data_IF_600383545455
#
_entry.id   IF_600383545455
#
_cell.length_a   1.000
_cell.length_b   1.000
_cell.length_c   1.000
_cell.angle_alpha   90.00
_cell.angle_beta   90.00
_cell.angle_gamma   90.00
#
_symmetry.space_group_name_H-M   'P 1'
#
loop_
_entity.id
_entity.type
_entity.pdbx_description
1 polymer ?
#
# COMPACT_ATOMS: atom_id res chain seq x y z
N UNK A 1 25.41 -8.94 -27.72
CA UNK A 1 24.67 -8.02 -28.64
C UNK A 1 23.25 -7.90 -28.34
N UNK A 2 22.80 -6.80 -28.01
CA UNK A 2 21.00 -6.31 -27.52
C UNK A 2 20.43 -6.26 -28.28
N UNK A 3 19.66 -7.13 -27.85
CA UNK A 3 18.03 -7.05 -28.07
C UNK A 3 17.20 -6.21 -27.55
N UNK A 4 17.25 -5.00 -28.47
CA UNK A 4 16.53 -3.87 -27.84
C UNK A 4 15.04 -4.43 -28.20
N UNK A 5 14.65 -4.51 -26.94
CA UNK A 5 13.11 -5.13 -26.97
C UNK A 5 12.56 -4.01 -27.70
N UNK A 6 12.03 -3.81 -28.67
CA UNK A 6 11.25 -3.41 -29.93
C UNK A 6 9.60 -3.62 -29.46
N UNK A 7 9.29 -2.50 -28.53
CA UNK A 7 7.86 -2.42 -27.71
C UNK A 7 6.78 -2.19 -29.31
N UNK A 8 5.85 -2.41 -29.44
CA UNK A 8 5.16 -1.74 -30.66
C UNK A 8 4.93 -0.46 -30.47
N UNK A 9 5.22 0.61 -30.85
CA UNK A 9 5.16 2.04 -30.82
C UNK A 9 3.70 2.76 -30.86
N UNK A 10 2.84 1.97 -30.66
CA UNK A 10 1.34 2.46 -30.75
C UNK A 10 0.79 1.98 -29.88
N UNK A 11 1.01 1.93 -28.30
CA UNK A 11 -0.32 1.70 -27.54
C UNK A 11 -1.37 2.48 -27.69
N UNK A 12 -2.74 2.05 -27.07
CA UNK A 12 -3.54 2.97 -27.15
C UNK A 12 -2.96 3.76 -25.79
N UNK A 13 -3.19 5.01 -25.47
CA UNK A 13 -2.55 5.75 -24.32
C UNK A 13 -3.87 6.18 -24.17
N UNK A 14 -4.10 6.39 -22.94
CA UNK A 14 -5.11 7.06 -22.38
C UNK A 14 -4.68 7.82 -20.91
N UNK A 15 -5.33 8.72 -20.43
CA UNK A 15 -5.88 8.85 -19.08
C UNK A 15 -7.50 9.23 -18.52
N UNK A 16 -7.98 9.18 -17.64
CA UNK A 16 -9.11 8.73 -17.64
C UNK A 16 -9.26 9.54 -16.36
N UNK A 17 -10.08 10.04 -15.89
CA UNK A 17 -10.76 10.72 -14.59
C UNK A 17 -11.70 9.62 -14.24
N UNK A 18 -12.30 9.47 -13.28
CA UNK A 18 -14.11 8.71 -13.07
C UNK A 18 -13.75 9.41 -11.35
N UNK A 19 -14.76 8.79 -10.84
CA UNK A 19 -15.62 8.95 -9.78
C UNK A 19 -16.27 10.58 -9.52
N UNK A 20 -16.70 10.81 -8.22
CA UNK A 20 -17.36 12.22 -8.12
C UNK A 20 -18.53 12.28 -8.76
N UNK A 21 -19.24 11.81 -9.74
CA UNK A 21 -20.76 12.36 -10.51
C UNK A 21 -22.27 11.18 -9.66
N UNK A 22 -21.63 10.26 -9.13
CA UNK A 22 -22.99 8.98 -9.59
C UNK A 22 -23.81 9.37 -8.78
N UNK A 23 -23.87 10.00 -7.51
CA UNK A 23 -25.19 10.15 -6.79
C UNK A 23 -26.05 11.13 -6.79
N UNK A 24 -26.90 10.67 -7.72
CA UNK A 24 -28.57 11.71 -7.85
C UNK A 24 -29.31 12.10 -6.39
N UNK A 25 -28.54 12.84 -6.04
CA UNK A 25 -29.08 13.64 -4.86
C UNK A 25 -28.46 14.53 -3.76
N UNK A 26 -26.89 14.26 -3.98
CA UNK A 26 -26.02 15.03 -3.07
C UNK A 26 -25.44 16.03 -3.81
N UNK A 27 -25.51 17.08 -3.00
CA UNK A 27 -24.85 18.55 -3.78
C UNK A 27 -23.36 18.64 -3.93
N UNK A 28 -22.89 18.62 -4.82
CA UNK A 28 -21.17 19.22 -5.14
C UNK A 28 -20.88 19.55 -3.91
N UNK A 29 -21.07 20.48 -3.28
CA UNK A 29 -20.45 21.25 -1.87
C UNK A 29 -20.71 20.20 -0.61
N UNK A 30 -21.14 19.08 -0.56
CA UNK A 30 -21.76 18.19 0.44
C UNK A 30 -20.58 17.10 0.66
N UNK A 31 -19.06 16.95 -0.29
CA UNK A 31 -18.12 16.32 0.37
C UNK A 31 -17.72 15.16 -0.31
N UNK A 32 -17.51 14.59 -1.84
CA UNK A 32 -17.24 13.72 -2.37
C UNK A 32 -15.99 13.45 -2.57
N UNK A 33 -14.81 13.27 -1.75
CA UNK A 33 -13.58 13.16 -1.56
C UNK A 33 -13.29 11.25 -2.39
N UNK A 34 -12.62 11.27 -3.43
CA UNK A 34 -12.55 9.79 -3.96
C UNK A 34 -11.15 9.61 -3.88
N UNK A 35 -11.20 9.07 -2.39
CA UNK A 35 -9.87 8.32 -2.54
C UNK A 35 -9.23 7.21 -3.09
N UNK A 36 -8.64 7.31 -4.40
CA UNK A 36 -8.11 5.74 -4.78
C UNK A 36 -6.99 5.16 -3.84
N UNK A 37 -7.19 4.26 -3.22
CA UNK A 37 -6.11 3.20 -3.01
C UNK A 37 -5.35 1.79 -3.71
N UNK A 38 -6.10 1.20 -4.05
CA UNK A 38 -5.90 -0.30 -4.46
C UNK A 38 -5.90 0.20 -5.72
N UNK A 39 -4.97 -0.59 -6.89
CA UNK A 39 -5.05 -0.97 -8.01
C UNK A 39 -4.54 -2.56 -8.36
N UNK A 40 -5.29 -3.20 -9.21
CA UNK A 40 -4.88 -4.65 -9.26
C UNK A 40 -5.42 -5.21 -10.80
N UNK A 41 -4.68 -5.88 -11.65
CA UNK A 41 -5.45 -5.97 -12.84
C UNK A 41 -6.24 -7.40 -13.11
N UNK A 42 -6.92 -7.85 -13.41
CA UNK A 42 -7.51 -9.09 -13.73
C UNK A 42 -6.95 -9.89 -14.95
N UNK A 43 -8.05 -10.86 -15.14
CA UNK A 43 -7.29 -12.35 -16.09
C UNK A 43 -7.99 -11.90 -17.13
N UNK A 44 -8.74 -11.00 -17.46
CA UNK A 44 -9.48 -10.49 -18.91
C UNK A 44 -8.76 -9.37 -19.51
N UNK A 45 -7.34 -8.34 -18.30
CA UNK A 45 -6.73 -7.77 -18.76
C UNK A 45 -7.39 -6.00 -18.11
N UNK A 46 -8.66 -6.52 -17.68
CA UNK A 46 -9.46 -4.94 -17.20
C UNK A 46 -8.96 -4.69 -15.57
N UNK A 47 -9.00 -3.80 -15.33
CA UNK A 47 -8.39 -2.84 -13.92
C UNK A 47 -9.98 -2.84 -12.82
N UNK A 48 -9.25 -3.47 -12.02
CA UNK A 48 -10.23 -3.07 -10.23
C UNK A 48 -9.25 -2.09 -9.82
N UNK A 49 -9.96 -0.69 -9.49
CA UNK A 49 -9.82 0.28 -8.23
C UNK A 49 -10.41 0.15 -7.24
N UNK A 50 -9.81 0.06 -5.86
CA UNK A 50 -10.36 0.49 -4.71
C UNK A 50 -10.07 1.68 -4.18
N UNK A 51 -10.85 2.29 -3.46
CA UNK A 51 -10.69 3.60 -2.78
C UNK A 51 -11.43 3.60 -1.71
N UNK A 52 -11.60 5.04 -1.16
CA UNK A 52 -13.10 5.35 -0.20
C UNK A 52 -13.47 6.91 -0.96
N UNK A 53 -14.98 6.94 -0.42
CA UNK A 53 -15.55 8.20 -0.59
C UNK A 53 -15.65 8.86 0.37
N UNK A 54 -15.52 10.13 1.10
CA UNK A 54 -16.41 10.67 2.31
C UNK A 54 -17.69 10.28 1.77
N UNK A 55 -18.73 10.22 3.60
CA UNK A 55 -20.25 10.66 3.76
C UNK A 55 -20.03 11.62 4.67
N UNK A 56 -20.42 13.16 3.98
CA UNK A 56 -20.71 14.09 4.82
C UNK A 56 -21.68 14.18 5.57
N UNK A 57 -22.87 13.30 5.29
CA UNK A 57 -24.18 13.30 5.50
C UNK A 57 -24.37 11.95 7.16
N UNK A 58 -23.08 11.15 6.89
CA UNK A 58 -22.87 10.55 7.95
C UNK A 58 -22.96 11.00 9.21
N UNK A 59 -23.69 11.78 9.98
CA UNK A 59 -22.94 11.69 11.60
C UNK A 59 -23.26 10.33 12.06
N UNK A 60 -22.33 9.69 12.99
CA UNK A 60 -22.48 8.82 13.67
C UNK A 60 -23.23 9.06 15.05
N UNK A 61 -24.49 9.10 15.22
CA UNK A 61 -24.62 9.49 16.59
C UNK A 61 -24.34 9.20 17.65
N UNK A 62 -23.77 7.30 17.52
CA UNK A 62 -23.43 6.78 18.87
C UNK A 62 -22.40 7.48 19.69
N UNK A 63 -22.33 7.62 20.89
CA UNK A 63 -21.33 8.27 22.03
C UNK A 63 -20.00 7.55 22.01
N UNK A 64 -19.70 6.23 21.79
CA UNK A 64 -18.44 5.50 22.01
C UNK A 64 -18.08 5.71 20.52
N UNK A 65 -18.81 6.24 19.00
CA UNK A 65 -18.24 6.23 18.11
C UNK A 65 -17.19 8.08 18.28
N UNK A 66 -15.64 8.08 17.90
CA UNK A 66 -16.18 9.65 17.81
C UNK A 66 -16.29 9.83 16.57
N UNK A 67 -16.86 11.07 16.79
CA UNK A 67 -17.49 11.69 15.59
C UNK A 67 -17.02 12.20 14.60
N UNK A 68 -16.65 11.10 13.72
CA UNK A 68 -16.04 10.77 12.67
C UNK A 68 -16.68 10.77 11.22
N UNK A 69 -16.57 11.72 10.52
CA UNK A 69 -17.16 11.83 8.97
C UNK A 69 -16.77 10.09 8.33
N UNK A 70 -17.01 8.89 8.45
CA UNK A 70 -16.59 7.54 7.82
C UNK A 70 -16.78 7.60 6.27
N UNK A 71 -15.38 7.59 5.94
CA UNK A 71 -15.56 7.40 4.41
C UNK A 71 -15.06 5.63 4.14
N UNK A 72 -16.47 5.31 3.17
CA UNK A 72 -16.97 4.58 2.61
C UNK A 72 -16.27 3.98 1.55
N UNK A 73 -15.26 2.42 2.02
CA UNK A 73 -14.81 1.87 0.47
C UNK A 73 -15.44 1.52 -0.52
N UNK A 74 -15.20 2.03 -1.84
CA UNK A 74 -15.42 1.48 -3.22
C UNK A 74 -14.61 0.75 -3.29
N UNK A 75 -15.15 0.28 -4.95
CA UNK A 75 -14.87 -0.55 -6.04
C UNK A 75 -14.68 0.20 -7.46
N UNK A 76 -14.41 -0.23 -8.49
CA UNK A 76 -14.52 0.33 -9.27
C UNK A 76 -13.64 -0.58 -11.06
N UNK A 77 -14.64 -1.15 -11.68
CA UNK A 77 -13.52 -1.69 -12.94
C UNK A 77 -13.47 -0.84 -13.85
N UNK A 78 -12.51 -0.89 -14.57
CA UNK A 78 -12.52 -0.50 -16.17
C UNK A 78 -11.71 -1.37 -16.69
N UNK A 79 -12.10 -1.11 -17.81
CA UNK A 79 -11.71 -1.73 -19.15
C UNK A 79 -10.45 -1.75 -19.55
N UNK A 80 -9.65 -2.44 -20.47
CA UNK A 80 -8.66 -2.56 -21.23
C UNK A 80 -8.19 -1.16 -21.86
N UNK A 81 -9.05 -0.15 -22.34
CA UNK A 81 -8.82 0.48 -22.75
C UNK A 81 -9.84 1.96 -22.09
N UNK A 82 -9.86 2.03 -20.76
CA UNK A 82 -9.92 3.05 -19.86
C UNK A 82 -11.28 3.19 -19.59
N UNK A 83 -12.34 2.52 -20.22
CA UNK A 83 -13.58 2.92 -20.27
C UNK A 83 -14.21 1.98 -18.77
N UNK A 84 -15.18 3.39 -18.28
CA UNK A 84 -15.19 2.83 -16.68
C UNK A 84 -16.93 1.60 -17.12
N UNK A 85 -16.53 0.73 -16.41
CA UNK A 85 -17.61 -0.74 -16.34
C UNK A 85 -18.66 -0.86 -15.10
N UNK A 86 -18.20 -1.22 -14.18
CA UNK A 86 -19.29 -0.57 -12.82
C UNK A 86 -18.36 0.17 -11.86
N UNK A 87 -19.01 0.49 -10.80
CA UNK A 87 -19.00 1.04 -9.43
C UNK A 87 -19.42 0.88 -8.13
N UNK A 88 -19.02 0.18 -7.22
CA UNK A 88 -19.55 -0.27 -6.13
C UNK A 88 -19.00 0.06 -4.48
N UNK A 89 -20.39 0.51 -3.64
CA UNK A 89 -19.68 0.54 -2.63
C UNK A 89 -19.13 -1.29 -2.31
N UNK A 90 -18.09 -1.23 -1.19
CA UNK A 90 -17.99 -2.92 -0.63
C UNK A 90 -18.49 -2.71 0.44
N UNK A 91 -19.22 -4.14 0.45
CA UNK A 91 -20.46 -4.51 1.60
C UNK A 91 -20.23 -5.77 2.22
N UNK A 92 -20.11 -5.95 3.59
CA UNK A 92 -19.99 -7.29 3.99
C UNK A 92 -21.13 -7.96 4.49
N UNK A 93 -20.92 -9.17 3.80
CA UNK A 93 -22.03 -10.09 3.85
C UNK A 93 -23.37 -9.90 5.09
N UNK A 94 -22.67 -9.79 6.15
CA UNK A 94 -23.88 -9.42 7.38
C UNK A 94 -23.09 -8.18 8.51
N UNK A 95 -23.94 -7.56 8.72
CA UNK A 95 -23.46 -6.30 9.39
C UNK A 95 -22.68 -7.05 11.02
N UNK A 96 -21.72 -6.41 10.91
CA UNK A 96 -20.41 -6.82 11.87
C UNK A 96 -21.13 -5.40 13.12
N UNK A 97 -21.29 -6.67 14.47
CA UNK A 97 -21.32 -6.12 15.57
C UNK A 97 -20.45 -5.41 16.04
N UNK A 98 -19.99 -4.40 16.70
CA UNK A 98 -19.33 -3.24 17.04
C UNK A 98 -19.52 -3.00 18.80
N UNK A 99 -19.73 -4.02 19.35
CA UNK A 99 -19.93 -3.72 20.65
C UNK A 99 -21.24 -2.37 21.42
N UNK A 100 -22.09 -1.93 20.62
CA UNK A 100 -22.89 -1.21 20.46
C UNK A 100 -23.09 -0.42 19.21
N UNK A 101 -22.99 -0.91 18.61
CA UNK A 101 -23.19 -0.55 17.00
C UNK A 101 -22.84 -1.85 15.90
N UNK A 102 -23.19 -1.46 14.25
CA UNK A 102 -23.04 -2.59 13.54
C UNK A 102 -23.11 -1.76 12.17
N UNK A 103 -21.71 -2.27 11.68
CA UNK A 103 -21.05 -1.75 9.77
C UNK A 103 -21.70 -2.56 9.64
N UNK A 104 -22.02 -2.36 8.27
CA UNK A 104 -22.02 -3.51 7.23
C UNK A 104 -21.54 -2.52 5.82
N UNK A 105 -20.51 -1.67 5.96
CA UNK A 105 -20.32 -0.80 4.75
C UNK A 105 -18.66 -1.24 5.36
N UNK A 106 -17.27 -1.39 4.19
CA UNK A 106 -16.01 -1.58 4.71
C UNK A 106 -16.25 -0.24 4.56
N UNK A 107 -15.28 0.55 5.46
CA UNK A 107 -14.49 1.76 5.92
C UNK A 107 -13.41 1.78 4.74
N UNK A 108 -12.83 3.20 4.60
CA UNK A 108 -11.45 3.36 3.87
C UNK A 108 -10.38 2.68 4.32
N UNK A 109 -10.30 2.70 6.06
CA UNK A 109 -9.30 2.09 6.58
C UNK A 109 -9.31 0.94 6.85
N UNK A 110 -10.58 0.28 5.67
CA UNK A 110 -10.68 -1.05 5.38
C UNK A 110 -9.83 -1.33 4.23
N UNK A 111 -9.87 -0.99 3.50
CA UNK A 111 -9.43 -1.35 1.95
C UNK A 111 -8.14 -0.93 1.48
N UNK A 112 -7.13 -1.13 2.23
CA UNK A 112 -5.83 -0.65 0.90
C UNK A 112 -4.79 -2.04 0.44
N UNK A 113 -5.51 -3.00 0.85
CA UNK A 113 -4.64 -4.33 0.38
C UNK A 113 -5.75 -4.95 -0.85
N UNK A 114 -5.27 -4.80 -1.98
CA UNK A 114 -6.23 -5.39 -3.11
C UNK A 114 -5.21 -6.41 -4.22
N UNK A 115 -5.92 -7.26 -4.09
CA UNK A 115 -5.31 -8.54 -4.73
C UNK A 115 -6.16 -8.84 -5.94
N UNK A 116 -5.69 -9.44 -7.50
CA UNK A 116 -6.80 -10.28 -8.19
C UNK A 116 -6.28 -11.66 -7.96
N UNK A 117 -7.30 -12.71 -8.15
CA UNK A 117 -7.16 -13.68 -7.88
C UNK A 117 -7.18 -14.74 -8.42
N UNK A 118 -6.71 -15.99 -8.63
CA UNK A 118 -5.83 -17.09 -9.87
C UNK A 118 -7.96 -17.68 -10.47
N UNK A 119 -9.12 -17.19 -9.64
CA UNK A 119 -9.97 -17.68 -10.23
C UNK A 119 -10.70 -16.53 -11.22
N UNK A 120 -10.01 -15.04 -11.11
CA UNK A 120 -10.60 -14.21 -11.95
C UNK A 120 -10.98 -12.86 -11.58
N UNK A 121 -11.80 -13.28 -10.16
CA UNK A 121 -11.88 -12.15 -9.10
C UNK A 121 -10.86 -11.41 -8.47
N UNK A 122 -11.08 -11.05 -7.49
CA UNK A 122 -9.80 -10.19 -6.54
C UNK A 122 -10.37 -10.18 -4.50
N UNK A 123 -9.74 -9.91 -4.15
CA UNK A 123 -9.62 -9.99 -2.66
C UNK A 123 -9.47 -8.59 -2.24
N UNK A 124 -10.25 -8.44 -1.65
CA UNK A 124 -9.62 -6.95 -0.42
C UNK A 124 -9.54 -7.35 1.24
N UNK A 125 -8.24 -6.74 1.75
CA UNK A 125 -8.60 -7.34 2.77
C UNK A 125 -8.16 -5.88 4.25
N UNK A 126 -8.46 -5.57 5.06
CA UNK A 126 -7.95 -4.65 6.30
C UNK A 126 -8.98 -4.64 7.23
N UNK A 127 -8.92 -3.67 8.01
CA UNK A 127 -9.33 -3.34 9.02
C UNK A 127 -11.31 -2.72 9.48
N UNK A 128 -12.03 -3.24 9.68
CA UNK A 128 -13.33 -2.64 10.23
C UNK A 128 -13.50 -2.16 11.25
N UNK A 129 -14.35 -1.22 11.87
CA UNK A 129 -14.75 -0.58 13.42
C UNK A 129 -13.80 0.71 13.44
N UNK A 130 -13.11 1.43 14.89
CA UNK A 130 -12.57 2.53 15.19
C UNK A 130 -11.45 2.47 15.24
N UNK A 131 -10.50 2.63 15.08
CA UNK A 131 -9.03 2.96 15.96
C UNK A 131 -9.43 2.88 17.06
N UNK A 132 -10.25 2.91 17.94
CA UNK A 132 -9.98 3.83 19.38
C UNK A 132 -10.79 2.60 20.16
N UNK A 133 -11.54 1.39 19.85
CA UNK A 133 -12.66 0.60 20.36
C UNK A 133 -12.99 -0.75 19.40
N UNK A 134 -12.34 -2.02 19.30
CA UNK A 134 -13.40 -2.89 18.63
C UNK A 134 -12.86 -3.00 17.44
N UNK A 135 -11.42 -2.84 16.77
CA UNK A 135 -11.06 -3.02 15.73
C UNK A 135 -10.97 -4.87 15.65
N UNK A 136 -11.72 -4.84 13.58
CA UNK A 136 -11.84 -6.47 13.57
C UNK A 136 -11.02 -6.15 12.02
N UNK A 137 -10.23 -7.45 11.64
CA UNK A 137 -9.78 -7.68 10.18
C UNK A 137 -11.16 -8.45 9.67
N UNK A 138 -10.68 -8.00 8.22
CA UNK A 138 -12.27 -8.22 7.30
C UNK A 138 -11.21 -8.85 6.09
N UNK A 139 -11.57 -10.18 5.62
CA UNK A 139 -11.11 -10.51 4.48
C UNK A 139 -12.46 -10.64 3.59
N UNK A 140 -12.73 -10.32 2.40
CA UNK A 140 -13.53 -10.03 1.01
C UNK A 140 -13.38 -11.00 -0.30
N UNK A 141 -13.64 -11.39 -0.52
CA UNK A 141 -13.57 -11.56 -1.81
C UNK A 141 -14.83 -11.66 -2.60
N UNK A 142 -14.52 -11.21 -3.94
CA UNK A 142 -15.44 -10.54 -5.25
C UNK A 142 -14.80 -11.52 -6.34
N UNK A 143 -15.76 -11.85 -7.23
CA UNK A 143 -16.05 -12.12 -8.45
C UNK A 143 -15.36 -11.09 -9.72
N UNK A 144 -15.26 -11.42 -10.74
CA UNK A 144 -15.02 -10.55 -11.76
C UNK A 144 -16.13 -8.91 -11.94
N UNK A 145 -17.30 -9.11 -11.16
CA UNK A 145 -18.50 -8.21 -11.69
C UNK A 145 -18.35 -7.40 -10.16
N UNK A 146 -17.56 -7.57 -9.41
CA UNK A 146 -17.45 -7.06 -8.31
C UNK A 146 -18.37 -7.71 -7.07
N UNK A 147 -19.19 -8.79 -7.44
CA UNK A 147 -20.21 -9.11 -6.54
C UNK A 147 -19.80 -9.83 -5.25
N UNK A 148 -20.06 -9.92 -4.42
CA UNK A 148 -19.17 -10.53 -3.11
C UNK A 148 -19.56 -11.75 -2.47
N UNK A 149 -18.40 -12.71 -2.91
CA UNK A 149 -18.56 -14.54 -3.21
C UNK A 149 -18.43 -14.79 -1.52
N UNK A 150 -17.38 -14.34 -1.34
CA UNK A 150 -17.44 -14.78 0.12
C UNK A 150 -16.95 -13.55 1.11
N UNK A 151 -17.07 -13.42 2.28
CA UNK A 151 -15.99 -12.68 3.45
C UNK A 151 -15.95 -13.14 4.86
N UNK A 152 -14.88 -13.06 5.45
CA UNK A 152 -14.72 -13.34 6.89
C UNK A 152 -14.10 -11.81 7.47
N UNK A 153 -14.89 -11.90 8.58
CA UNK A 153 -14.30 -11.65 9.89
C UNK A 153 -13.10 -11.95 10.98
N UNK A 154 -11.56 -12.01 11.00
CA UNK A 154 -10.87 -12.32 11.34
C UNK A 154 -10.65 -11.20 12.98
N UNK A 155 -10.73 -11.83 13.89
CA UNK A 155 -10.81 -11.22 15.50
C UNK A 155 -9.16 -11.64 15.72
N UNK A 156 -8.71 -10.61 16.28
CA UNK A 156 -7.03 -10.68 16.73
C UNK A 156 -6.61 -11.51 17.86
N UNK A 157 -7.66 -12.56 18.50
CA UNK A 157 -7.48 -13.56 19.04
C UNK A 157 -6.97 -14.96 18.33
N UNK A 158 -7.42 -14.84 16.78
CA UNK A 158 -6.98 -16.04 15.91
C UNK A 158 -5.90 -15.78 15.26
N UNK A 159 -4.84 -14.19 15.59
CA UNK A 159 -3.81 -14.10 14.68
C UNK A 159 -2.92 -14.12 15.78
N UNK A 160 -2.95 -14.11 17.29
CA UNK A 160 -2.19 -13.64 18.28
C UNK A 160 -2.04 -14.99 19.28
N UNK A 161 -2.48 -16.07 18.60
CA UNK A 161 -2.95 -17.55 19.67
C UNK A 161 -3.16 -16.74 20.98
N UNK A 162 -4.15 -15.92 21.58
CA UNK A 162 -5.28 -15.33 22.44
C UNK A 162 -4.18 -14.79 23.51
N UNK A 163 -2.80 -14.04 23.37
CA UNK A 163 -1.59 -13.10 23.99
C UNK A 163 -2.65 -12.13 24.48
N UNK A 164 -3.15 -11.41 23.07
CA UNK A 164 -3.65 -10.19 22.93
C UNK A 164 -4.75 -10.08 23.55
N UNK A 165 -4.82 -8.79 24.45
CA UNK A 165 -5.86 -8.37 25.44
C UNK A 165 -7.00 -7.54 24.50
N UNK A 166 -6.04 -6.99 23.80
CA UNK A 166 -7.43 -6.08 23.35
C UNK A 166 -7.87 -6.10 21.60
N UNK A 167 -8.39 -5.82 21.50
CA UNK A 167 -9.38 -6.20 20.03
C UNK A 167 -9.14 -4.94 18.84
N UNK A 168 -7.17 -4.69 18.50
CA UNK A 168 -6.99 -3.55 17.62
C UNK A 168 -6.30 -3.65 16.79
N UNK A 169 -6.67 -5.41 15.81
CA UNK A 169 -5.29 -5.45 14.32
C UNK A 169 -5.52 -4.80 13.55
N UNK A 170 -3.98 -4.27 12.97
CA UNK A 170 -3.93 -3.67 11.74
C UNK A 170 -3.27 -4.41 10.29
N UNK A 171 -3.59 -4.41 9.34
CA UNK A 171 -3.06 -5.30 8.41
C UNK A 171 -2.56 -3.73 6.98
N UNK A 172 -0.62 -4.17 7.69
CA UNK A 172 0.11 -3.40 6.92
C UNK A 172 0.85 -3.58 5.41
N UNK A 173 0.97 -5.07 4.72
CA UNK A 173 0.81 -5.62 3.90
C UNK A 173 -0.01 -6.83 3.69
N UNK A 174 -0.08 -7.15 2.27
CA UNK A 174 -0.99 -8.56 2.15
C UNK A 174 -0.84 -8.86 0.73
N UNK A 175 -0.44 -10.24 0.34
CA UNK A 175 0.03 -10.34 -0.81
C UNK A 175 -0.29 -11.75 -1.35
N UNK A 176 -0.66 -12.08 -2.16
CA UNK A 176 -1.27 -13.71 -2.91
C UNK A 176 -0.07 -14.13 -3.18
N UNK A 177 0.46 -15.74 -2.46
CA UNK A 177 0.78 -16.46 -2.40
C UNK A 177 0.27 -17.80 -3.34
N UNK A 178 1.27 -18.69 -3.83
CA UNK A 178 0.32 -19.23 -4.84
C UNK A 178 -0.72 -20.81 -3.96
N UNK A 179 -1.45 -20.64 -4.90
CA UNK A 179 -2.61 -21.32 -4.21
C UNK A 179 -3.84 -20.82 -3.70
N UNK A 180 -4.21 -19.56 -4.10
CA UNK A 180 -4.83 -18.68 -3.46
C UNK A 180 -4.71 -18.48 -1.86
N UNK A 181 -3.20 -18.58 -1.33
CA UNK A 181 -2.48 -18.22 -0.10
C UNK A 181 -2.81 -16.79 -0.05
N UNK A 182 -2.62 -16.46 1.07
CA UNK A 182 -2.47 -14.93 0.83
C UNK A 182 -1.14 -14.85 2.61
N UNK A 183 -0.40 -14.28 2.18
CA UNK A 183 0.54 -13.53 3.24
C UNK A 183 0.31 -11.98 3.76
N UNK A 184 0.29 -11.67 5.50
CA UNK A 184 0.07 -10.27 5.70
C UNK A 184 0.72 -10.17 6.26
N UNK A 185 1.34 -8.77 6.71
CA UNK A 185 1.93 -8.12 8.67
C UNK A 185 0.96 -7.41 8.72
N UNK A 186 0.52 -8.06 10.37
CA UNK A 186 -0.67 -7.84 11.18
C UNK A 186 0.19 -6.75 12.01
N UNK A 187 -0.35 -5.82 13.03
CA UNK A 187 0.34 -5.38 14.42
C UNK A 187 -1.24 -6.15 14.78
N UNK A 188 -0.90 -6.71 16.61
CA UNK A 188 -1.85 -6.20 17.10
C UNK A 188 -1.41 -5.90 18.24
N UNK A 189 -2.49 -4.98 19.50
CA UNK A 189 -2.31 -4.43 20.39
C UNK A 189 -2.72 -5.53 21.83
N UNK A 190 -1.99 -5.08 22.69
CA UNK A 190 -1.79 -6.09 23.94
C UNK A 190 -1.61 -5.89 25.07
N UNK A 191 -1.77 -5.93 26.60
CA UNK A 191 -1.76 -5.70 27.72
C UNK A 191 -0.60 -6.25 28.20
N UNK A 192 0.71 -5.44 28.57
CA UNK A 192 1.93 -6.34 29.09
C UNK A 192 1.62 -5.65 30.87
N UNK A 193 2.04 -6.81 32.14
CA UNK A 193 2.34 -6.63 33.21
C UNK A 193 3.66 -6.54 33.30
N UNK A 194 4.38 -5.73 33.92
CA UNK A 194 5.84 -5.58 34.17
C UNK A 194 5.91 -5.71 35.38
N UNK A 195 6.68 -6.32 36.07
CA UNK A 195 7.33 -5.49 37.79
C UNK A 195 8.68 -4.77 37.51
N UNK A 196 8.28 -3.79 37.73
CA UNK A 196 9.90 -3.02 38.06
C UNK A 196 10.29 -2.77 39.63
N UNK A 197 11.33 -3.28 39.80
CA UNK A 197 12.17 -3.39 41.55
C UNK A 197 13.08 -2.17 41.67
N UNK A 198 12.29 -1.77 42.65
CA UNK A 198 13.16 -0.50 42.88
C UNK A 198 13.47 -0.34 44.48
N UNK A 199 14.83 -0.88 44.89
CA UNK A 199 15.03 -1.42 46.01
C UNK A 199 14.01 -2.43 46.98
N UNK A 200 13.37 -2.28 48.39
CA UNK A 200 12.15 -2.91 48.54
C UNK A 200 11.24 -3.33 48.23
N UNK A 201 10.62 -2.21 47.01
CA UNK A 201 9.47 -1.87 46.20
C UNK A 201 9.48 -2.69 45.02
N UNK A 202 8.23 -3.87 44.64
CA UNK A 202 8.00 -3.77 43.24
C UNK A 202 6.70 -2.88 43.02
N UNK A 203 6.70 -2.34 41.91
CA UNK A 203 6.09 -2.03 40.96
C UNK A 203 5.67 -2.72 40.19
N UNK A 204 3.80 -2.51 39.79
CA UNK A 204 3.54 -3.41 38.33
C UNK A 204 3.17 -2.35 37.94
N UNK A 205 3.80 -2.32 36.69
CA UNK A 205 3.27 -1.35 35.79
C UNK A 205 2.92 -1.81 34.31
N UNK A 206 1.73 -1.20 34.15
CA UNK A 206 0.52 -2.14 32.93
C UNK A 206 0.60 -1.06 31.88
N UNK A 207 1.25 -1.57 30.77
CA UNK A 207 1.55 -1.01 29.89
C UNK A 207 0.74 -1.67 28.07
N UNK A 208 0.38 -0.82 27.62
CA UNK A 208 -0.10 -1.39 25.86
C UNK A 208 0.93 -1.58 25.06
N UNK A 209 1.40 -2.70 24.41
CA UNK A 209 1.91 -3.02 23.90
C UNK A 209 1.54 -3.09 22.42
N UNK A 210 2.35 -2.98 21.37
CA UNK A 210 1.94 -3.04 19.98
C UNK A 210 2.94 -4.46 19.28
N UNK A 211 2.81 -5.60 18.97
CA UNK A 211 3.13 -6.44 18.57
C UNK A 211 2.84 -6.82 17.05
N UNK A 212 4.00 -7.26 16.20
CA UNK A 212 3.45 -7.15 14.46
C UNK A 212 3.65 -9.24 14.42
N UNK A 213 2.67 -9.21 13.88
CA UNK A 213 2.83 -10.83 13.37
C UNK A 213 3.22 -11.44 11.87
N UNK A 214 3.59 -11.83 11.29
CA UNK A 214 3.61 -12.49 10.17
C UNK A 214 2.26 -13.33 9.87
N UNK A 215 1.59 -13.34 9.02
CA UNK A 215 0.08 -14.40 9.08
C UNK A 215 0.37 -14.82 7.28
N UNK A 216 -0.21 -16.33 7.81
CA UNK A 216 -0.64 -16.68 6.25
C UNK A 216 -1.88 -17.27 6.39
N UNK A 217 -3.09 -16.34 5.42
CA UNK A 217 -4.33 -16.78 5.23
C UNK A 217 -4.37 -17.79 4.56
N UNK A 218 -6.05 -18.53 4.58
CA UNK A 218 -6.14 -19.29 3.13
C UNK A 218 -6.83 -18.65 2.69
N UNK A 219 -7.20 -19.40 1.49
CA UNK A 219 -8.56 -18.72 0.12
C UNK A 219 -9.27 -18.01 0.80
N UNK A 220 -9.81 -18.13 1.84
CA UNK A 220 -10.65 -18.16 2.14
C UNK A 220 -10.96 -16.89 3.72
N UNK A 221 -10.06 -16.54 3.88
CA UNK A 221 -9.35 -15.81 4.89
C UNK A 221 -9.08 -16.41 6.11
N UNK A 222 -8.94 -17.77 6.46
CA UNK A 222 -8.87 -18.07 7.61
C UNK A 222 -7.49 -18.41 7.76
N UNK A 223 -7.01 -17.91 9.39
CA UNK A 223 -5.42 -17.77 9.13
C UNK A 223 -5.30 -19.31 9.52
N UNK A 224 -4.05 -19.67 9.40
CA UNK A 224 -3.55 -20.95 9.15
C UNK A 224 -2.44 -20.81 9.81
N UNK A 225 -1.16 -19.93 9.72
CA UNK A 225 -0.04 -19.62 10.83
C UNK A 225 -0.23 -18.00 11.13
N UNK A 226 0.52 -17.85 12.22
CA UNK A 226 0.47 -16.04 12.77
C UNK A 226 2.00 -16.66 13.55
N UNK A 227 2.84 -15.72 13.31
CA UNK A 227 4.39 -15.61 13.92
C UNK A 227 4.70 -14.12 14.25
N UNK A 228 4.98 -14.20 15.55
CA UNK A 228 5.62 -13.11 15.98
C UNK A 228 6.96 -12.38 15.65
N UNK A 229 7.11 -10.88 15.32
CA UNK A 229 8.39 -10.31 15.12
C UNK A 229 8.98 -9.72 16.01
N UNK A 230 10.32 -10.08 16.44
CA UNK A 230 10.30 -9.77 18.18
C UNK A 230 11.08 -8.53 17.94
N UNK A 231 11.80 -7.94 17.42
CA UNK A 231 12.46 -7.19 16.72
C UNK A 231 11.73 -5.53 16.02
N UNK A 232 10.36 -5.43 16.04
CA UNK A 232 9.76 -4.91 15.41
C UNK A 232 8.74 -4.46 15.46
N UNK A 233 9.12 -3.17 16.81
CA UNK A 233 8.64 -1.79 17.66
C UNK A 233 7.38 -0.97 17.04
N UNK A 234 7.82 -0.75 15.75
CA UNK A 234 6.71 0.10 15.06
C UNK A 234 6.84 -0.11 13.46
N UNK A 235 5.12 0.22 12.95
CA UNK A 235 5.03 -0.25 11.28
C UNK A 235 6.17 -0.03 10.33
N UNK A 236 6.27 -1.07 9.60
CA UNK A 236 7.46 -0.56 8.78
C UNK A 236 7.29 0.31 7.43
N UNK A 237 8.34 0.48 7.04
CA UNK A 237 7.49 1.55 5.36
C UNK A 237 7.56 0.82 4.60
N UNK A 238 8.60 -0.14 4.16
CA UNK A 238 7.63 -1.26 3.25
C UNK A 238 7.98 -2.85 3.96
N UNK A 239 7.49 -3.87 2.60
CA UNK A 239 7.51 -5.11 3.24
C UNK A 239 7.31 -5.77 2.07
N UNK A 240 7.70 -7.16 1.64
CA UNK A 240 7.69 -7.66 0.78
C UNK A 240 7.58 -8.97 0.97
N UNK A 241 6.28 -9.56 0.61
CA UNK A 241 6.57 -11.71 1.19
C UNK A 241 6.71 -12.65 0.33
N UNK A 242 7.06 -13.71 0.59
CA UNK A 242 7.26 -14.68 -0.44
C UNK A 242 6.84 -16.00 0.28
N UNK A 243 6.80 -17.01 -0.56
CA UNK A 243 6.41 -18.17 0.21
C UNK A 243 6.95 -18.77 1.26
N UNK A 244 8.84 -18.41 1.48
CA UNK A 244 9.40 -18.92 2.52
C UNK A 244 9.65 -17.92 2.95
N UNK A 245 9.30 -16.88 3.12
CA UNK A 245 9.47 -15.60 4.19
C UNK A 245 8.51 -14.27 3.81
N UNK A 246 9.15 -13.40 4.82
CA UNK A 246 8.65 -11.89 4.83
C UNK A 246 10.62 -11.14 4.40
N UNK A 247 10.75 -10.23 3.65
CA UNK A 247 11.61 -9.08 3.92
C UNK A 247 10.55 -7.91 4.40
N UNK A 248 10.81 -6.98 5.20
CA UNK A 248 10.68 -5.27 5.31
C UNK A 248 11.69 -4.61 5.97
N UNK A 249 11.49 -3.81 5.82
CA UNK A 249 12.45 -2.03 5.81
C UNK A 249 11.89 -1.24 6.52
N UNK A 250 13.09 -0.95 7.67
CA UNK A 250 12.07 -0.19 8.88
C UNK A 250 13.57 0.73 8.81
N UNK A 251 12.69 2.53 8.78
CA UNK A 251 13.64 3.43 8.83
C UNK A 251 13.75 3.59 10.97
N UNK A 252 14.83 3.45 11.35
CA UNK A 252 14.96 3.74 12.85
C UNK A 252 15.44 5.27 13.20
N UNK A 253 15.12 5.45 14.66
CA UNK A 253 15.79 6.77 15.09
C UNK A 253 16.77 6.20 15.67
N UNK A 254 18.30 6.85 15.67
CA UNK A 254 19.25 6.57 16.39
C UNK A 254 20.18 5.14 16.55
N UNK A 255 20.07 4.85 14.83
CA UNK A 255 21.33 3.92 15.04
C UNK A 255 22.92 4.37 14.86
N UNK A 256 22.84 5.79 14.65
CA UNK A 256 24.31 6.07 14.16
C UNK A 256 24.84 7.16 15.62
N UNK A 257 23.87 6.88 16.73
CA UNK A 257 25.17 7.65 17.97
C UNK A 257 24.38 8.98 17.81
N UNK A 258 23.53 9.56 17.17
CA UNK A 258 23.39 10.99 17.18
C UNK A 258 22.04 11.35 17.21
N UNK A 259 21.62 11.98 18.28
CA UNK A 259 20.36 12.28 17.98
C UNK A 259 19.56 12.92 16.74
N UNK A 260 18.15 12.26 16.07
CA UNK A 260 17.59 13.12 14.93
C UNK A 260 18.01 12.24 13.54
N UNK A 261 18.85 11.25 13.63
CA UNK A 261 19.39 10.51 12.20
C UNK A 261 18.83 9.54 12.25
N UNK A 262 18.17 8.77 11.00
CA UNK A 262 17.22 7.70 10.57
C UNK A 262 18.21 7.14 9.76
N UNK A 263 18.00 6.07 10.47
CA UNK A 263 18.80 4.70 9.51
C UNK A 263 18.17 3.71 8.74
N UNK A 264 18.09 3.06 7.51
CA UNK A 264 17.20 2.22 7.63
C UNK A 264 17.37 0.60 7.45
N UNK A 265 16.50 0.05 8.16
CA UNK A 265 17.30 -1.53 8.58
C UNK A 265 16.46 -2.50 7.94
N UNK A 266 16.70 -3.27 7.08
CA UNK A 266 16.10 -4.27 6.43
C UNK A 266 16.36 -5.96 7.12
N UNK A 267 14.85 -6.36 7.02
CA UNK A 267 15.06 -8.20 8.03
C UNK A 267 14.56 -8.74 6.98
N UNK A 268 15.02 -9.62 7.35
CA UNK A 268 14.37 -11.10 6.58
C UNK A 268 14.46 -12.40 7.59
N UNK A 269 13.03 -12.54 7.30
CA UNK A 269 12.65 -13.83 8.40
C UNK A 269 12.29 -15.05 7.64
N UNK A 270 11.87 -15.84 7.81
CA UNK A 270 11.62 -17.15 6.87
C UNK A 270 10.08 -17.51 7.31
N UNK A 271 9.27 -18.47 6.87
CA UNK A 271 7.52 -18.97 7.12
C UNK A 271 7.91 -19.26 8.53
N UNK A 272 8.57 -19.80 9.33
CA UNK A 272 8.58 -20.45 10.67
C UNK A 272 9.06 -19.25 12.07
N UNK A 273 9.60 -17.91 11.34
CA UNK A 273 9.67 -17.00 12.08
C UNK A 273 11.07 -16.68 12.52
N UNK A 274 11.82 -17.29 12.05
CA UNK A 274 13.15 -17.29 12.31
C UNK A 274 14.06 -16.03 11.47
N UNK A 275 14.62 -15.17 12.19
CA UNK A 275 15.61 -13.93 11.36
C UNK A 275 16.62 -14.60 10.49
N UNK A 276 16.02 -14.85 9.40
CA UNK A 276 17.50 -15.00 8.24
C UNK A 276 18.81 -14.48 8.32
N UNK A 277 18.21 -13.16 8.41
CA UNK A 277 19.55 -11.85 8.31
C UNK A 277 19.16 -10.84 8.23
N UNK A 278 19.65 -9.92 8.67
CA UNK A 278 18.90 -8.06 9.76
C UNK A 278 20.58 -7.21 9.09
N UNK A 279 20.01 -6.12 8.21
CA UNK A 279 21.60 -5.16 7.60
C UNK A 279 20.66 -4.13 7.81
N UNK A 280 21.78 -3.25 8.37
CA UNK A 280 21.81 -1.68 8.13
C UNK A 280 22.21 -1.12 7.23
N UNK A 281 21.65 0.24 6.81
CA UNK A 281 21.67 0.78 5.80
C UNK A 281 22.13 1.95 6.41
N UNK A 282 23.23 2.77 5.98
CA UNK A 282 23.13 4.88 6.76
C UNK A 282 23.62 5.49 5.88
N UNK A 283 23.45 7.16 5.71
CA UNK A 283 24.85 7.48 4.94
C UNK A 283 24.62 8.90 6.54
N UNK A 284 26.08 8.26 6.36
CA UNK A 284 26.87 9.33 7.47
C UNK A 284 26.13 11.16 7.35
N UNK A 285 25.77 11.56 8.56
CA UNK A 285 24.89 12.63 8.96
C UNK A 285 23.81 13.35 7.73
N UNK A 286 23.32 12.47 7.88
CA UNK A 286 21.81 12.41 6.92
C UNK A 286 21.43 11.45 7.18
N UNK A 287 19.75 11.74 7.06
CA UNK A 287 18.60 10.58 7.26
C UNK A 287 18.57 9.56 6.17
N UNK A 288 18.05 8.25 6.39
CA UNK A 288 18.01 7.57 4.95
C UNK A 288 16.64 6.62 5.59
N UNK A 289 15.75 6.68 4.59
CA UNK A 289 14.04 6.69 4.63
C UNK A 289 14.17 5.54 3.36
N UNK A 290 13.66 4.33 3.70
CA UNK A 290 13.02 3.40 2.87
C UNK A 290 11.17 3.80 2.61
N UNK A 291 11.04 3.82 1.06
CA UNK A 291 9.82 3.90 0.24
C UNK A 291 8.97 2.52 0.13
N UNK A 292 9.90 1.87 -0.83
CA UNK A 292 9.14 0.67 -1.33
C UNK A 292 10.70 -0.25 -1.30
N UNK A 293 9.91 -2.04 -1.36
CA UNK A 293 10.94 -2.94 -1.56
C UNK A 293 9.87 -3.25 -2.47
N UNK A 294 10.90 -4.08 -4.06
CA UNK A 294 10.23 -5.07 -4.46
C UNK A 294 11.06 -6.11 -4.79
N UNK A 295 10.03 -7.29 -5.06
CA UNK A 295 10.68 -8.56 -6.00
C UNK A 295 11.26 -7.97 -7.25
N UNK A 296 12.32 -8.48 -7.66
CA UNK A 296 12.74 -8.74 -8.83
C UNK A 296 12.64 -9.59 -9.73
N UNK A 297 12.50 -9.80 -11.25
CA UNK A 297 12.89 -10.51 -11.92
C UNK A 297 13.46 -11.50 -12.07
N UNK A 298 15.32 -11.19 -11.81
CA UNK A 298 16.61 -12.07 -11.48
C UNK A 298 16.22 -12.60 -10.09
N UNK A 299 15.53 -12.64 -9.30
CA UNK A 299 15.07 -12.98 -7.92
C UNK A 299 15.73 -11.97 -6.53
N UNK A 300 16.26 -10.72 -7.32
CA UNK A 300 16.73 -10.00 -6.37
C UNK A 300 15.68 -9.09 -5.64
N UNK A 301 16.55 -8.77 -4.48
CA UNK A 301 15.57 -7.15 -4.17
C UNK A 301 16.40 -5.78 -4.38
N UNK A 302 14.75 -4.81 -4.89
CA UNK A 302 15.26 -3.54 -4.60
C UNK A 302 14.44 -2.42 -3.74
N UNK A 303 15.24 -2.21 -3.19
CA UNK A 303 14.87 -0.88 -1.66
C UNK A 303 15.18 0.14 -2.92
N UNK A 304 13.76 0.97 -2.48
CA UNK A 304 13.62 2.43 -2.90
C UNK A 304 13.78 3.55 -1.54
N UNK A 305 14.48 4.48 -2.02
CA UNK A 305 14.20 5.41 -0.58
C UNK A 305 14.77 7.18 -1.13
N UNK A 306 14.67 7.38 0.17
CA UNK A 306 15.88 9.02 -0.30
C UNK A 306 16.31 9.18 1.01
N UNK A 307 17.66 9.79 0.51
CA UNK A 307 18.39 10.20 1.92
C UNK A 307 17.71 11.88 1.63
N UNK A 308 17.79 12.37 3.33
CA UNK A 308 17.64 13.86 3.20
C UNK A 308 18.53 14.59 4.39
N UNK A 309 18.96 15.68 4.12
CA UNK A 309 19.82 16.23 5.22
C UNK A 309 21.52 16.54 5.11
N UNK A 310 22.02 17.71 5.80
CA UNK A 310 23.41 18.08 5.38
C UNK A 310 23.68 18.26 3.75
N UNK A 311 22.29 18.68 3.37
CA UNK A 311 23.04 18.92 1.72
C UNK A 311 23.06 17.71 0.71
N UNK A 312 22.86 16.51 1.10
CA UNK A 312 22.92 15.39 0.69
C UNK A 312 21.57 14.56 -0.10
N UNK A 313 20.67 15.48 -0.16
CA UNK A 313 19.08 14.73 -0.40
C UNK A 313 19.42 14.62 -1.79
N UNK A 314 19.02 12.99 -1.89
CA UNK A 314 18.95 12.67 -2.92
C UNK A 314 17.77 11.41 -2.80
N UNK A 315 17.65 10.77 -4.68
CA UNK A 315 16.64 9.41 -4.54
C UNK A 315 18.19 8.25 -4.38
N UNK A 316 17.77 7.31 -3.33
CA UNK A 316 18.29 6.73 -3.39
C UNK A 316 17.84 4.92 -3.18
N UNK A 317 17.94 4.49 -4.07
CA UNK A 317 18.35 2.61 -4.90
C UNK A 317 19.13 1.63 -4.47
N UNK A 318 18.69 0.69 -4.05
CA UNK A 318 20.00 -0.40 -3.45
C UNK A 318 19.10 -1.64 -3.98
N UNK A 319 19.95 -2.10 -4.50
CA UNK A 319 19.44 -3.85 -5.09
C UNK A 319 20.27 -4.62 -4.19
N UNK A 320 19.25 -5.40 -3.29
CA UNK A 320 20.29 -6.59 -2.76
C UNK A 320 20.04 -7.87 -3.14
N UNK A 321 21.06 -8.57 -2.91
CA UNK A 321 20.82 -10.07 -2.82
C UNK A 321 19.94 -11.13 -2.26
N UNK A 322 19.24 -11.90 -1.82
CA UNK A 322 18.30 -13.06 -1.61
C UNK A 322 18.78 -13.11 0.03
N UNK A 323 20.58 -12.84 0.07
CA UNK A 323 21.18 -12.77 1.20
C UNK A 323 21.35 -11.76 1.93
N UNK A 324 20.67 -10.75 1.34
CA UNK A 324 21.00 -9.32 1.71
C UNK A 324 22.09 -8.72 1.81
N UNK A 325 23.11 -9.03 0.51
CA UNK A 325 24.80 -8.29 0.29
C UNK A 325 23.86 -7.39 -0.88
N UNK A 326 24.76 -6.59 -0.79
CA UNK A 326 24.40 -5.49 -1.75
C UNK A 326 25.24 -5.68 -2.90
N UNK A 327 24.09 -5.57 -3.85
CA UNK A 327 24.86 -6.14 -5.23
C UNK A 327 25.23 -4.52 -6.04
N UNK A 328 24.66 -3.40 -6.02
CA UNK A 328 24.56 -2.04 -6.29
C UNK A 328 23.90 -1.23 -5.05
N UNK A 329 24.54 0.33 -5.29
CA UNK A 329 24.16 1.00 -4.48
C UNK A 329 23.99 2.43 -5.31
N UNK A 330 22.83 3.36 -5.70
CA UNK A 330 23.31 4.34 -6.46
C UNK A 330 22.36 5.40 -5.23
N UNK A 331 22.91 6.84 -5.13
CA UNK A 331 22.12 7.73 -4.65
C UNK A 331 22.31 9.12 -5.78
N UNK A 332 20.95 9.12 -6.30
CA UNK A 332 21.13 10.64 -7.07
C UNK A 332 20.02 11.74 -6.71
N UNK A 333 20.52 12.92 -7.16
CA UNK A 333 19.69 13.91 -7.19
C UNK A 333 18.77 14.02 -7.86
N UNK A 334 17.63 14.18 -7.89
CA UNK A 334 16.51 14.52 -8.76
C UNK A 334 16.05 15.79 -8.64
N UNK A 335 15.88 17.12 -9.21
CA UNK A 335 15.45 18.42 -9.08
C UNK A 335 14.08 17.94 -8.65
N UNK A 336 13.49 19.14 -7.60
CA UNK A 336 12.18 18.88 -6.67
C UNK A 336 12.26 17.95 -5.16
N UNK A 337 11.32 17.22 -5.40
CA UNK A 337 11.05 16.87 -3.83
C UNK A 337 11.96 15.03 -4.09
N UNK A 338 13.24 15.66 -3.72
CA UNK A 338 14.46 14.22 -3.68
C UNK A 338 13.80 13.07 -3.48
N UNK A 339 12.51 12.68 -3.62
CA UNK A 339 12.25 11.43 -2.71
C UNK A 339 10.79 10.48 -4.25
N UNK A 340 11.16 9.44 -4.57
CA UNK A 340 10.77 8.75 -5.61
C UNK A 340 9.00 8.50 -4.89
N UNK A 341 7.67 8.79 -5.38
CA UNK A 341 6.56 8.70 -4.48
C UNK A 341 6.34 6.83 -5.39
N UNK A 342 6.66 6.03 -6.62
CA UNK A 342 6.75 5.02 -6.46
C UNK A 342 7.72 4.49 -7.92
N UNK A 343 8.04 3.32 -7.67
CA UNK A 343 8.95 2.90 -8.68
C UNK A 343 8.58 1.34 -8.59
N UNK A 344 9.05 0.76 -10.07
CA UNK A 344 8.66 -0.50 -10.63
C UNK A 344 9.22 -0.79 -11.67
N UNK A 345 9.74 -2.52 -11.45
CA UNK A 345 10.82 -2.86 -12.20
C UNK A 345 10.13 -2.94 -13.49
N UNK A 346 11.05 -2.55 -14.94
CA UNK A 346 11.11 -2.60 -16.32
C UNK A 346 11.25 -3.86 -17.01
N UNK A 347 10.96 -3.97 -18.46
CA UNK A 347 10.81 -5.16 -19.07
C UNK A 347 12.58 -5.40 -19.36
N UNK A 348 13.01 -4.67 -19.40
CA UNK A 348 14.63 -4.27 -19.81
C UNK A 348 15.31 -4.56 -18.52
N UNK A 349 15.11 -5.06 -17.55
CA UNK A 349 15.32 -5.16 -15.81
C UNK A 349 15.55 -3.77 -15.58
N UNK A 350 15.47 -2.52 -16.04
CA UNK A 350 15.97 -1.20 -15.41
C UNK A 350 14.54 -1.42 -14.72
N UNK A 351 14.21 0.04 -14.19
CA UNK A 351 13.01 0.68 -13.62
C UNK A 351 12.43 1.82 -13.91
N UNK A 352 11.15 1.99 -14.00
CA UNK A 352 10.63 3.19 -13.99
C UNK A 352 9.82 3.85 -12.57
N UNK A 353 10.36 4.84 -12.23
CA UNK A 353 10.02 5.84 -11.13
C UNK A 353 9.04 6.89 -11.75
N UNK A 354 8.34 7.02 -10.48
CA UNK A 354 6.73 8.60 -10.38
C UNK A 354 7.76 8.95 -9.74
N UNK A 355 7.66 10.77 -9.63
CA UNK A 355 7.29 11.96 -9.05
C UNK A 355 6.17 12.60 -9.02
N UNK A 356 5.85 12.27 -8.09
CA UNK A 356 4.21 13.31 -7.68
C UNK A 356 3.96 13.55 -6.27
N UNK A 357 4.15 14.58 -6.07
CA UNK A 357 4.04 15.57 -4.80
C UNK A 357 3.32 17.05 -4.89
N UNK A 358 2.02 17.47 -4.08
CA UNK A 358 2.07 19.03 -3.82
C UNK A 358 1.49 19.50 -4.76
N UNK A 359 0.67 19.07 -6.18
CA UNK A 359 0.14 19.83 -6.81
C UNK A 359 0.80 20.13 -8.80
N UNK A 360 2.40 19.41 -8.05
CA UNK A 360 3.11 19.61 -9.29
C UNK A 360 2.91 18.54 -10.54
N UNK A 361 3.62 18.52 -11.31
CA UNK A 361 3.16 18.31 -12.89
C UNK A 361 4.04 16.51 -12.77
N UNK A 362 3.60 15.35 -13.22
CA UNK A 362 4.21 14.40 -12.92
C UNK A 362 5.20 13.59 -13.57
N UNK A 363 6.54 13.22 -12.79
CA UNK A 363 7.35 13.20 -13.48
C UNK A 363 7.87 12.17 -13.64
N UNK A 364 7.82 11.22 -15.08
CA UNK A 364 8.36 9.96 -15.15
C UNK A 364 9.99 9.48 -15.44
N UNK A 365 10.37 8.61 -14.38
CA UNK A 365 11.85 8.50 -14.52
C UNK A 365 12.52 7.27 -14.99
N UNK A 366 13.34 7.31 -16.01
CA UNK A 366 13.13 5.92 -15.88
C UNK A 366 15.18 5.46 -15.50
N UNK A 367 15.18 4.61 -15.35
CA UNK A 367 16.55 4.38 -14.39
C UNK A 367 17.21 2.50 -15.21
N UNK A 368 18.47 2.93 -15.52
CA UNK A 368 19.26 1.31 -15.94
C UNK A 368 19.37 0.56 -14.84
N UNK A 369 19.49 -0.93 -15.46
CA UNK A 369 19.30 -2.09 -14.38
C UNK A 369 20.06 -1.88 -13.04
N UNK A 370 21.49 -0.68 -13.21
CA UNK A 370 22.50 -0.34 -12.47
C UNK A 370 21.53 0.60 -11.63
N UNK A 371 20.47 1.37 -11.57
CA UNK A 371 19.64 2.02 -11.25
C UNK A 371 19.62 3.67 -11.50
N UNK A 372 20.85 3.79 -12.42
CA UNK A 372 21.60 4.94 -13.37
C UNK A 372 20.29 5.51 -13.56
N UNK A 373 20.28 6.77 -13.76
CA UNK A 373 19.10 7.68 -14.49
C UNK A 373 19.53 7.29 -16.07
N UNK A 374 18.46 7.56 -16.84
CA UNK A 374 18.72 7.08 -18.03
C UNK A 374 17.39 8.65 -19.06
N UNK A 375 16.73 8.76 -18.36
CA UNK A 375 16.04 10.01 -19.29
C UNK A 375 14.66 10.14 -18.14
N UNK A 376 13.97 11.35 -18.48
CA UNK A 376 13.16 11.83 -17.45
C UNK A 376 11.88 12.67 -18.54
N UNK A 377 11.12 12.39 -17.72
CA UNK A 377 9.40 13.17 -18.54
C UNK A 377 8.85 13.43 -17.83
N UNK A 378 8.46 14.83 -17.96
CA UNK A 378 7.75 15.76 -17.13
C UNK A 378 6.35 15.72 -18.12
N UNK A 379 5.18 15.61 -17.21
CA UNK A 379 4.26 15.29 -17.90
C UNK A 379 3.00 16.76 -17.48
N UNK A 380 2.28 17.03 -18.30
CA UNK A 380 1.26 18.53 -18.15
C UNK A 380 0.81 17.71 -17.04
N UNK A 381 0.40 16.80 -16.78
CA UNK A 381 -0.72 16.62 -15.67
C UNK A 381 -0.30 16.91 -14.52
N UNK A 382 -1.01 17.16 -13.54
CA UNK A 382 -0.76 18.15 -12.38
C UNK A 382 -1.15 16.56 -11.35
N UNK A 383 -0.46 15.84 -10.19
CA UNK A 383 -0.76 14.99 -9.77
C UNK A 383 -0.61 15.13 -8.02
N UNK A 384 -1.63 15.50 -7.21
CA UNK A 384 -1.24 15.07 -5.59
C UNK A 384 -0.57 14.06 -5.27
N UNK A 385 -1.00 13.03 -5.47
CA UNK A 385 -0.29 12.01 -4.95
C UNK A 385 -0.69 10.89 -6.46
N UNK A 386 0.60 10.26 -6.34
CA UNK A 386 0.61 8.30 -7.43
C UNK A 386 0.58 7.22 -6.16
N UNK A 387 -0.45 6.66 -6.28
CA UNK A 387 -0.79 5.84 -5.05
C UNK A 387 -0.43 3.91 -5.98
N UNK A 388 -0.21 3.73 -6.62
CA UNK A 388 -0.33 2.25 -6.95
C UNK A 388 0.53 2.56 -8.54
N UNK A 389 1.71 2.17 -9.20
CA UNK A 389 1.81 1.77 -10.20
C UNK A 389 1.90 -0.28 -10.72
N UNK A 390 1.24 -0.45 -12.36
CA UNK A 390 1.87 -1.88 -12.40
C UNK A 390 1.97 -2.07 -13.88
N UNK A 391 2.09 -3.11 -14.23
CA UNK A 391 2.46 -3.40 -15.81
C UNK A 391 1.83 -4.09 -16.92
N UNK A 392 1.53 -3.71 -17.82
CA UNK A 392 0.35 -4.60 -18.70
C UNK A 392 1.04 -5.08 -19.84
N UNK A 393 1.09 -5.87 -20.71
CA UNK A 393 1.79 -5.78 -22.45
C UNK A 393 1.76 -4.63 -23.21
N UNK A 394 0.83 -2.97 -23.00
CA UNK A 394 1.06 -2.00 -23.59
C UNK A 394 1.78 -0.61 -22.68
N UNK A 395 2.46 -1.27 -21.43
CA UNK A 395 3.18 -0.80 -20.68
C UNK A 395 2.69 -0.41 -19.62
N UNK A 396 3.01 0.73 -18.23
CA UNK A 396 2.54 1.26 -17.11
C UNK A 396 0.87 1.98 -17.06
N UNK A 397 0.78 1.22 -15.73
CA UNK A 397 -0.81 2.00 -15.65
C UNK A 397 -0.46 2.52 -14.51
N UNK A 398 -1.06 3.78 -14.32
CA UNK A 398 -0.83 4.65 -13.10
C UNK A 398 -1.99 5.08 -11.89
N UNK A 399 -2.04 4.35 -11.10
CA UNK A 399 -3.30 4.89 -10.23
C UNK A 399 -2.89 6.04 -9.58
N UNK A 400 -3.59 7.29 -9.31
CA UNK A 400 -3.54 8.40 -9.06
C UNK A 400 -4.24 9.33 -8.60
N UNK A 401 -4.24 10.55 -7.68
CA UNK A 401 -5.66 11.40 -7.36
C UNK A 401 -4.92 13.01 -7.57
N UNK A 402 -5.53 13.77 -8.18
CA UNK A 402 -5.60 15.38 -8.18
C UNK A 402 -6.43 16.15 -6.78
N UNK A 403 -5.81 16.95 -6.52
CA UNK A 403 -6.49 18.21 -5.90
C UNK A 403 -6.69 19.36 -6.26
N UNK A 404 -7.55 20.36 -6.38
CA UNK A 404 -8.06 21.29 -6.76
C UNK A 404 -8.18 22.55 -5.47
N UNK A 405 -7.53 23.50 -5.32
CA UNK A 405 -7.73 24.29 -4.20
C UNK A 405 -9.11 25.01 -4.87
N UNK A 406 -9.94 25.28 -3.87
CA UNK A 406 -9.74 25.16 -2.00
C UNK A 406 -10.70 24.65 -1.46
N UNK A 407 -10.50 23.59 -2.24
CA UNK A 407 -11.04 21.61 -1.89
C UNK A 407 -11.59 20.92 -1.29
N UNK A 408 -12.85 20.89 -2.32
CA UNK A 408 -14.14 19.98 -2.17
C UNK A 408 -13.96 18.64 -3.15
N UNK A 409 -12.74 18.31 -3.92
CA UNK A 409 -12.97 17.13 -4.30
C UNK A 409 -11.48 16.60 -5.13
N UNK A 410 -11.48 14.99 -5.04
CA UNK A 410 -10.56 14.87 -5.34
C UNK A 410 -11.21 13.80 -6.44
N UNK A 411 -10.46 14.28 -7.69
CA UNK A 411 -10.47 13.38 -8.90
C UNK A 411 -9.67 12.03 -8.65
N UNK A 412 -10.08 11.13 -9.13
CA UNK A 412 -9.51 9.34 -9.11
C UNK A 412 -8.69 9.85 -10.53
N UNK A 413 -7.49 9.91 -10.61
CA UNK A 413 -7.13 9.64 -11.96
C UNK A 413 -6.47 7.89 -12.50
N UNK A 414 -6.95 7.36 -13.71
CA UNK A 414 -5.97 6.23 -13.96
C UNK A 414 -5.37 6.26 -15.19
N UNK A 415 -4.15 6.61 -15.17
CA UNK A 415 -3.43 6.72 -16.76
C UNK A 415 -2.75 5.57 -17.23
N UNK A 416 -2.96 5.18 -18.37
CA UNK A 416 -1.91 4.20 -19.21
C UNK A 416 -0.84 5.13 -19.67
N UNK A 417 0.17 4.59 -19.94
CA UNK A 417 2.02 4.49 -20.42
C UNK A 417 2.03 3.61 -21.65
N UNK A 418 2.96 3.97 -21.85
CA UNK A 418 4.26 2.80 -23.01
C UNK A 418 5.19 2.93 -21.92
N UNK A 419 6.08 1.81 -22.67
CA UNK A 419 7.08 1.64 -22.21
C UNK A 419 8.42 2.31 -21.77
N UNK A 420 8.17 3.25 -22.57
CA UNK A 420 8.62 4.75 -22.32
C UNK A 420 7.92 5.74 -21.56
N UNK A 421 7.21 5.68 -20.95
CA UNK A 421 6.77 6.70 -20.08
C UNK A 421 6.04 7.42 -20.91
N UNK A 422 5.89 7.62 -22.34
CA UNK A 422 5.01 8.52 -22.74
C UNK A 422 3.11 8.13 -22.03
N UNK A 423 2.63 9.34 -22.27
CA UNK A 423 0.85 9.39 -22.07
C UNK A 423 0.20 9.85 -22.99
N UNK A 424 -0.84 10.02 -22.81
CA UNK A 424 -1.94 10.76 -24.14
C UNK A 424 -1.72 12.31 -23.36
N UNK A 425 -2.21 12.69 -24.02
CA UNK A 425 -2.20 14.23 -23.60
C UNK A 425 -3.48 15.22 -22.50
N UNK A 426 -4.44 14.51 -23.20
CA UNK A 426 -5.56 14.57 -22.47
C UNK A 426 -5.70 14.01 -21.10
N UNK A 427 -6.22 14.22 -20.45
CA UNK A 427 -7.10 13.21 -19.08
C UNK A 427 -8.89 13.80 -19.51
N UNK A 428 -9.90 12.44 -20.13
CA UNK A 428 -10.66 12.54 -20.55
C UNK A 428 -11.49 12.65 -19.15
N UNK A 429 -12.63 12.93 -18.64
CA UNK A 429 -13.44 12.43 -17.78
C UNK A 429 -14.46 11.58 -18.32
N UNK A 430 -14.67 10.38 -17.56
CA UNK A 430 -15.65 9.14 -18.21
C UNK A 430 -16.57 9.02 -16.81
N UNK A 431 -18.10 8.77 -17.19
CA UNK A 431 -18.42 7.96 -15.85
C UNK A 431 -19.03 6.60 -16.13
N UNK A 432 -19.37 6.06 -15.03
CA UNK A 432 -19.81 4.44 -15.18
C UNK A 432 -21.46 4.57 -15.96
N UNK A 433 -21.47 3.90 -16.24
CA UNK A 433 -22.83 3.39 -16.79
C UNK A 433 -23.63 3.26 -15.96
#
# INVERSE_FOLDING_TARGET
MGSVSVFPQTASLWQIVFGGEQYNGMKPNECPEELPSGLTQLKDGSFVVTGSANDCSRQDSNAKIEKKIYSTAWSAKIDTNGNPVWWKYLFTSKPVDMEGYTIGIHNFESIQNLVSTQDGGFVTAGTIGSATYNRKLIFSKYDERGELTSDRIILAKEICDGFCGEEDPHLYSFQELSNEKFRGLVSVSHRVETEEKNGNTTTIVNAIKTSFLYVLFGKDGAVKNAKHIPDLSFAPNASVGYEEGIVFAVSTDNVSGRESQRDVVVHRYDSDGKQLWKKTFATPGAEDMAISLLKLSDGNLLLSGGIAGAGKDAVWLLKLSPKGETIWETKQRLGGFNFLSLIIESPDQGFLGVLAGGEGPMTLIKFDSSGKKISEKKHSQRLYMANKILKNDKGYVILSYTKKKPASYIDALLIQTDWDGNVSKEAIRKNFP
#
